data_IF_838374652894
#
_entry.id   IF_838374652894
#
_cell.length_a   1.000
_cell.length_b   1.000
_cell.length_c   1.000
_cell.angle_alpha   90.00
_cell.angle_beta   90.00
_cell.angle_gamma   90.00
#
_symmetry.space_group_name_H-M   'P 1'
#
loop_
_entity.id
_entity.type
_entity.pdbx_description
1 polymer ?
#
# COMPACT_ATOMS: atom_id res chain seq x y z
N UNK A 1 7.85 22.09 53.96
CA UNK A 1 8.27 21.17 53.10
C UNK A 1 7.79 20.74 51.78
N UNK A 2 8.32 21.54 50.81
CA UNK A 2 7.50 21.25 49.50
C UNK A 2 7.59 19.96 48.81
N UNK A 3 6.42 19.20 48.37
CA UNK A 3 6.79 18.08 47.75
C UNK A 3 7.65 18.05 46.37
N UNK A 4 8.30 17.25 46.44
CA UNK A 4 9.42 17.79 44.83
C UNK A 4 8.44 17.10 43.63
N UNK A 5 7.95 18.06 42.47
CA UNK A 5 7.39 17.93 41.56
C UNK A 5 7.72 15.83 41.13
N UNK A 6 6.87 15.51 40.70
CA UNK A 6 6.92 13.79 40.10
C UNK A 6 8.12 14.05 38.65
N UNK A 7 9.22 13.50 38.86
CA UNK A 7 10.06 13.09 37.79
C UNK A 7 9.72 12.56 36.58
N UNK A 8 8.67 12.23 36.40
CA UNK A 8 8.21 11.75 34.87
C UNK A 8 6.65 12.57 34.65
N UNK A 9 6.93 13.84 33.17
CA UNK A 9 5.97 14.83 32.79
C UNK A 9 5.06 14.21 31.45
N UNK A 10 4.01 13.78 31.45
CA UNK A 10 3.19 13.68 30.69
C UNK A 10 2.46 14.74 29.53
N UNK A 11 3.56 14.67 28.54
CA UNK A 11 3.35 16.20 27.95
C UNK A 11 2.15 15.92 26.88
N UNK A 12 1.08 16.45 27.30
CA UNK A 12 -0.32 16.55 26.42
C UNK A 12 -0.29 18.01 25.31
N UNK A 13 0.11 17.86 24.08
CA UNK A 13 0.25 18.80 23.28
C UNK A 13 -0.15 20.40 23.83
N UNK A 14 0.14 21.47 25.15
CA UNK A 14 0.38 22.36 25.05
C UNK A 14 -1.07 22.66 26.06
N UNK A 15 -1.49 21.67 26.52
CA UNK A 15 -2.70 21.61 27.25
C UNK A 15 -2.97 21.31 28.47
N UNK A 16 -1.99 20.89 29.10
CA UNK A 16 -1.73 20.27 30.40
C UNK A 16 -1.80 21.49 31.60
N UNK A 17 -2.76 22.33 31.95
CA UNK A 17 -3.09 23.12 32.92
C UNK A 17 -2.21 23.41 34.22
N UNK A 18 -1.11 22.51 34.25
CA UNK A 18 -0.81 22.57 35.22
C UNK A 18 1.31 23.29 34.64
N UNK A 19 0.92 23.17 33.44
CA UNK A 19 2.25 23.70 32.45
C UNK A 19 1.65 24.99 31.71
N UNK A 20 1.37 25.65 32.10
CA UNK A 20 0.97 26.57 31.25
C UNK A 20 2.50 27.80 30.05
N UNK A 21 3.27 27.37 30.93
CA UNK A 21 4.55 28.30 30.44
C UNK A 21 5.68 27.73 31.11
N UNK A 22 6.30 26.44 30.50
CA UNK A 22 8.06 26.18 31.08
C UNK A 22 8.79 27.02 30.81
N UNK A 23 8.64 28.21 30.54
CA UNK A 23 9.97 29.28 30.10
C UNK A 23 9.69 30.07 31.73
N UNK A 24 8.63 30.26 32.46
CA UNK A 24 7.93 30.82 33.71
C UNK A 24 8.76 29.88 34.70
N UNK A 25 8.24 28.69 34.91
CA UNK A 25 9.04 27.63 35.84
C UNK A 25 10.66 27.69 35.72
N UNK A 26 11.14 27.66 34.88
CA UNK A 26 12.79 27.45 34.58
C UNK A 26 13.41 29.06 34.21
N UNK A 27 12.71 29.68 33.82
CA UNK A 27 13.58 30.88 33.73
C UNK A 27 13.42 32.18 34.94
N UNK A 28 12.71 31.96 36.25
CA UNK A 28 12.06 33.11 37.31
C UNK A 28 13.48 33.60 38.05
N UNK A 29 14.93 32.70 37.40
CA UNK A 29 16.04 33.42 38.16
C UNK A 29 16.59 34.35 36.94
N UNK A 30 16.07 34.52 36.28
CA UNK A 30 17.49 34.94 34.96
C UNK A 30 17.54 34.39 34.07
N UNK A 31 17.35 34.95 32.90
CA UNK A 31 17.75 33.81 31.24
C UNK A 31 19.19 33.83 31.23
N UNK A 32 19.23 32.68 31.40
CA UNK A 32 20.75 31.70 30.68
C UNK A 32 20.78 31.55 29.27
N UNK A 33 21.37 32.43 28.07
CA UNK A 33 21.50 32.08 26.60
C UNK A 33 21.96 30.32 26.25
N UNK A 34 22.59 30.23 27.01
CA UNK A 34 23.05 28.33 27.84
C UNK A 34 22.25 27.35 28.21
N UNK A 35 20.49 27.60 28.71
CA UNK A 35 19.39 27.30 29.08
C UNK A 35 19.34 26.19 27.37
N UNK A 36 19.22 25.25 27.66
CA UNK A 36 18.87 23.91 26.86
C UNK A 36 16.79 24.75 26.71
N UNK A 37 17.04 24.54 25.27
CA UNK A 37 15.05 25.09 24.57
C UNK A 37 14.75 23.66 24.64
N UNK A 38 13.39 23.27 25.19
CA UNK A 38 13.00 21.81 25.27
C UNK A 38 12.16 21.94 23.38
N UNK A 39 12.81 21.36 22.73
CA UNK A 39 12.10 20.79 22.06
C UNK A 39 11.36 19.83 21.54
N UNK A 40 9.59 19.74 22.04
CA UNK A 40 9.00 18.55 21.00
C UNK A 40 9.53 18.32 19.60
N UNK A 41 10.05 16.90 19.77
CA UNK A 41 10.15 15.82 18.53
C UNK A 41 8.91 15.00 18.71
N UNK A 42 8.70 14.90 17.39
CA UNK A 42 7.90 14.27 17.25
C UNK A 42 8.51 12.99 17.86
N UNK A 43 7.40 11.57 17.86
CA UNK A 43 7.96 9.93 18.20
C UNK A 43 8.60 9.90 16.98
N UNK A 44 9.46 8.59 16.93
CA UNK A 44 10.13 8.22 15.66
C UNK A 44 9.02 7.29 14.81
N UNK A 45 7.68 6.88 15.53
CA UNK A 45 6.68 6.35 14.53
C UNK A 45 6.36 7.39 13.62
N UNK A 46 6.22 8.13 14.27
CA UNK A 46 5.08 9.51 13.90
C UNK A 46 6.26 10.05 12.81
N UNK A 47 7.29 10.54 12.55
CA UNK A 47 8.43 11.15 12.02
C UNK A 47 8.85 10.30 10.73
N UNK A 48 8.57 9.04 11.41
CA UNK A 48 8.78 8.07 10.13
C UNK A 48 7.78 7.85 9.26
N UNK A 49 6.52 8.10 9.36
CA UNK A 49 5.60 8.17 8.54
C UNK A 49 5.32 8.98 8.08
N UNK A 50 5.20 8.90 6.11
CA UNK A 50 5.45 10.08 4.99
C UNK A 50 4.34 10.37 5.31
N UNK A 51 2.72 9.81 5.51
CA UNK A 51 2.06 10.51 5.29
C UNK A 51 1.32 11.11 7.07
N UNK A 52 2.42 11.58 7.37
CA UNK A 52 2.69 12.83 8.77
C UNK A 52 1.21 12.16 9.98
N UNK A 53 0.98 10.98 10.19
CA UNK A 53 0.09 10.09 10.57
C UNK A 53 0.23 10.46 12.24
N UNK A 54 -0.76 10.79 12.84
CA UNK A 54 -0.82 11.24 14.55
C UNK A 54 -1.11 9.98 15.25
N UNK A 55 0.03 8.79 14.95
CA UNK A 55 0.42 7.60 15.25
C UNK A 55 0.32 7.89 17.28
N UNK A 56 0.90 8.31 17.84
CA UNK A 56 0.69 8.54 19.17
C UNK A 56 -0.48 8.92 19.69
N UNK A 57 -0.98 9.75 18.89
CA UNK A 57 -2.26 10.43 19.69
C UNK A 57 -3.84 9.24 19.32
N UNK A 58 -3.47 8.78 18.17
CA UNK A 58 -4.88 7.75 18.51
C UNK A 58 -4.40 6.54 19.16
N UNK A 59 -2.89 5.86 19.17
CA UNK A 59 -2.21 5.04 20.38
C UNK A 59 -2.78 5.03 22.28
N UNK A 60 -2.65 6.23 22.28
CA UNK A 60 -2.98 7.28 23.44
C UNK A 60 -4.43 7.26 23.76
N UNK A 61 -5.27 6.95 23.04
CA UNK A 61 -7.08 6.50 22.72
C UNK A 61 -6.78 5.54 23.33
N UNK A 62 -6.31 4.27 22.25
CA UNK A 62 -6.46 2.94 22.72
C UNK A 62 -5.84 2.17 23.69
N UNK A 63 -4.97 3.09 24.41
CA UNK A 63 -4.17 3.48 25.65
C UNK A 63 -5.43 3.65 27.01
N UNK A 64 -6.22 4.38 26.86
CA UNK A 64 -6.91 5.29 27.51
C UNK A 64 -6.60 6.42 28.38
N UNK A 65 -5.35 6.63 27.21
CA UNK A 65 -4.84 7.96 28.11
C UNK A 65 -5.61 9.15 27.63
N UNK A 66 -5.85 9.42 26.30
CA UNK A 66 -7.00 9.83 25.84
C UNK A 66 -8.27 9.76 25.97
N UNK A 67 -9.08 9.91 26.48
CA UNK A 67 -10.66 9.78 26.62
C UNK A 67 -11.59 10.18 25.40
N UNK A 68 -11.98 9.28 24.47
CA UNK A 68 -13.45 9.99 24.09
C UNK A 68 -14.51 10.65 24.99
N UNK A 69 -14.78 12.23 24.00
CA UNK A 69 -16.01 13.14 24.28
C UNK A 69 -17.38 12.40 23.49
N UNK A 70 -18.13 12.70 24.66
CA UNK A 70 -19.28 13.08 24.01
C UNK A 70 -20.23 11.49 23.54
N UNK A 71 -19.93 10.76 24.53
CA UNK A 71 -20.51 9.13 24.36
C UNK A 71 -20.00 8.62 23.25
N UNK A 72 -18.84 9.02 22.02
CA UNK A 72 -18.41 8.06 21.43
C UNK A 72 -17.36 6.96 22.02
N UNK A 73 -17.77 5.64 21.33
CA UNK A 73 -16.59 4.70 21.47
C UNK A 73 -14.93 5.08 21.55
N UNK A 74 -14.14 3.80 22.33
CA UNK A 74 -12.78 4.81 21.74
C UNK A 74 -12.23 4.04 20.67
N UNK A 75 -12.45 3.43 19.91
CA UNK A 75 -12.53 2.79 18.60
C UNK A 75 -13.09 3.78 17.44
N UNK A 76 -14.29 4.14 17.87
CA UNK A 76 -14.55 5.69 16.65
C UNK A 76 -13.77 6.75 17.38
N UNK A 77 -13.21 6.73 17.95
CA UNK A 77 -12.50 8.14 18.77
C UNK A 77 -10.85 7.95 18.07
N UNK A 78 -10.69 7.33 18.25
CA UNK A 78 -8.97 6.36 17.61
C UNK A 78 -9.17 6.37 16.03
N UNK A 79 -10.11 6.08 14.95
CA UNK A 79 -10.31 5.76 13.76
C UNK A 79 -11.02 7.51 13.58
N UNK A 80 -11.43 8.79 14.25
CA UNK A 80 -11.27 9.94 13.70
C UNK A 80 -9.97 10.26 13.32
N UNK A 81 -9.08 10.07 14.60
CA UNK A 81 -7.72 10.60 14.52
C UNK A 81 -6.72 9.93 13.48
N UNK A 82 -7.36 8.56 13.31
CA UNK A 82 -6.11 7.97 12.00
C UNK A 82 -6.94 8.59 10.84
N UNK A 83 -8.31 8.67 10.55
CA UNK A 83 -8.48 9.60 9.02
C UNK A 83 -8.36 11.08 8.87
N UNK A 84 -7.91 11.84 9.43
CA UNK A 84 -7.04 12.94 9.38
C UNK A 84 -5.89 13.25 8.65
N UNK A 85 -5.22 11.87 8.42
CA UNK A 85 -3.69 11.63 7.76
C UNK A 85 -4.20 10.53 6.65
N UNK A 86 -5.07 9.71 7.09
CA UNK A 86 -5.11 8.20 6.47
C UNK A 86 -6.46 7.95 6.48
N UNK A 87 -6.92 8.19 4.94
CA UNK A 87 -8.49 7.56 4.94
C UNK A 87 -9.06 6.13 4.52
N UNK A 88 -7.82 5.32 4.88
CA UNK A 88 -8.02 3.86 4.59
C UNK A 88 -7.08 2.84 5.20
N UNK A 89 -7.42 3.29 6.88
CA UNK A 89 -7.24 2.62 7.86
C UNK A 89 -7.12 1.16 7.70
N UNK A 90 -8.54 0.22 7.50
CA UNK A 90 -8.29 -1.33 7.36
C UNK A 90 -7.09 -1.58 5.67
N UNK A 91 -7.28 -0.75 4.49
CA UNK A 91 -6.15 -0.96 3.66
C UNK A 91 -4.78 -1.11 4.26
N UNK A 92 -4.31 0.18 5.11
CA UNK A 92 -3.04 0.27 5.46
C UNK A 92 -2.61 -0.34 6.41
N UNK A 93 -3.34 -0.82 7.25
CA UNK A 93 -2.79 -1.74 8.43
C UNK A 93 -2.99 -2.86 8.19
N UNK A 94 -3.07 -3.75 6.61
CA UNK A 94 -2.72 -5.12 5.68
C UNK A 94 -1.56 -4.70 4.77
N UNK A 95 -1.47 -3.51 4.47
CA UNK A 95 -0.22 -3.41 3.34
C UNK A 95 0.57 -2.30 3.01
N UNK A 96 0.54 -1.70 4.28
CA UNK A 96 1.56 -0.54 4.44
C UNK A 96 2.74 -1.61 5.31
N UNK A 97 3.94 -0.90 4.30
CA UNK A 97 5.39 -1.62 4.69
C UNK A 97 5.83 -1.58 6.43
N UNK A 98 4.98 -0.63 6.98
CA UNK A 98 5.28 -0.36 9.00
C UNK A 98 6.52 0.42 8.84
N UNK A 99 6.67 1.52 7.57
CA UNK A 99 8.06 2.09 8.25
C UNK A 99 8.08 2.78 9.79
N UNK A 100 6.78 3.20 10.41
CA UNK A 100 6.49 3.62 12.09
C UNK A 100 7.59 2.30 12.90
N UNK A 101 6.79 1.07 12.46
CA UNK A 101 7.12 -0.17 13.22
C UNK A 101 8.85 -0.31 13.27
N UNK A 102 9.15 -0.31 12.28
CA UNK A 102 11.32 -0.17 12.14
C UNK A 102 11.67 0.96 12.79
N UNK A 103 11.56 2.33 12.82
CA UNK A 103 11.55 3.16 13.53
C UNK A 103 11.19 3.54 15.13
N UNK A 104 10.78 2.10 15.31
CA UNK A 104 9.97 2.34 17.12
C UNK A 104 11.67 2.03 17.94
N UNK A 105 11.35 2.70 18.90
CA UNK A 105 12.79 2.69 19.48
C UNK A 105 12.05 1.58 20.64
N UNK A 106 11.35 1.45 20.86
CA UNK A 106 11.08 0.06 22.06
C UNK A 106 11.79 -1.48 20.74
N UNK A 107 11.94 -1.42 19.91
CA UNK A 107 13.04 -2.28 19.12
C UNK A 107 14.00 -2.52 19.92
N UNK A 108 14.77 -1.76 20.47
CA UNK A 108 16.12 -1.49 20.98
C UNK A 108 16.08 -2.43 22.80
N UNK A 109 14.84 -2.69 22.90
CA UNK A 109 14.62 -3.24 24.26
C UNK A 109 13.86 -4.69 24.57
N UNK A 110 12.74 -4.33 23.19
CA UNK A 110 11.99 -5.80 23.23
C UNK A 110 10.76 -5.32 21.83
N UNK A 111 10.12 -6.28 21.89
CA UNK A 111 9.64 -6.08 20.10
C UNK A 111 9.12 -4.75 19.91
N UNK A 112 9.24 -4.08 18.98
CA UNK A 112 7.77 -3.37 18.38
C UNK A 112 7.07 -2.87 18.39
N UNK A 113 5.85 -1.76 18.37
CA UNK A 113 4.88 -1.09 18.41
C UNK A 113 4.02 -2.12 17.82
N UNK A 114 2.88 -2.82 17.57
CA UNK A 114 2.16 -3.24 16.23
C UNK A 114 1.13 -2.46 16.09
N UNK A 115 1.67 -1.49 15.52
CA UNK A 115 0.77 -0.15 14.75
C UNK A 115 -0.08 -0.82 13.78
N UNK A 116 0.14 -1.49 12.81
CA UNK A 116 -0.20 -1.93 11.54
C UNK A 116 -1.78 -2.72 11.84
N UNK A 117 -1.16 -3.48 13.21
CA UNK A 117 -2.56 -4.78 13.91
C UNK A 117 -3.61 -3.57 14.66
N UNK A 118 -2.89 -2.75 15.07
CA UNK A 118 -4.31 -1.73 15.80
C UNK A 118 -4.95 -1.01 14.51
N UNK A 119 -4.04 -0.60 13.78
CA UNK A 119 -4.69 0.31 12.72
C UNK A 119 -5.88 -0.36 12.11
N UNK A 120 -5.12 -1.99 11.33
CA UNK A 120 -6.42 -2.97 11.08
C UNK A 120 -7.41 -2.97 11.54
N UNK A 121 -7.03 -3.73 13.09
CA UNK A 121 -8.49 -3.82 13.81
C UNK A 121 -9.31 -2.22 13.88
N UNK A 122 -8.70 -0.96 13.97
CA UNK A 122 -9.90 -0.11 14.15
C UNK A 122 -10.30 -0.25 12.81
N UNK A 123 -9.25 0.05 11.75
CA UNK A 123 -10.36 -0.06 10.14
C UNK A 123 -11.21 -0.84 9.96
N UNK A 124 -11.11 -1.86 10.24
CA UNK A 124 -11.87 -3.12 10.29
C UNK A 124 -13.44 -2.78 11.27
N UNK A 125 -13.17 -2.36 12.31
CA UNK A 125 -13.71 -2.22 12.92
C UNK A 125 -15.23 -0.86 12.99
N UNK A 126 -14.38 -0.08 12.02
CA UNK A 126 -14.94 1.12 11.71
C UNK A 126 -16.03 0.68 10.28
N UNK A 127 -15.22 -0.40 9.89
CA UNK A 127 -16.06 -0.72 8.37
C UNK A 127 -17.23 -1.64 9.07
N UNK A 128 -17.42 -2.75 9.72
CA UNK A 128 -18.07 -3.40 10.62
C UNK A 128 -19.81 -2.30 10.82
N UNK A 129 -19.11 -1.48 11.66
CA UNK A 129 -19.99 -0.78 12.41
C UNK A 129 -20.22 0.67 11.41
N UNK A 130 -20.53 0.89 10.23
CA UNK A 130 -20.74 1.40 9.34
C UNK A 130 -20.37 2.87 9.89
N UNK A 131 -19.03 3.30 10.13
CA UNK A 131 -18.97 4.83 10.21
C UNK A 131 -18.16 5.56 8.61
N UNK A 132 -19.20 6.30 8.29
CA UNK A 132 -18.72 7.55 7.79
C UNK A 132 -17.81 8.74 7.60
N UNK A 133 -17.46 9.29 6.99
CA UNK A 133 -17.00 10.51 7.27
C UNK A 133 -17.62 11.71 7.13
N UNK A 134 -17.80 12.25 7.65
CA UNK A 134 -18.48 13.93 7.70
C UNK A 134 -18.35 14.70 6.05
N UNK A 135 -19.50 15.38 6.14
CA UNK A 135 -19.62 16.14 4.71
C UNK A 135 -18.94 17.34 5.21
N UNK A 136 -18.23 18.39 4.17
CA UNK A 136 -17.81 19.43 4.56
C UNK A 136 -19.22 20.43 5.10
N UNK A 137 -18.79 21.75 5.89
CA UNK A 137 -20.16 22.25 6.46
C UNK A 137 -20.48 23.35 5.56
N UNK A 138 -19.11 23.66 4.47
CA UNK A 138 -19.36 24.56 3.92
C UNK A 138 -18.62 24.57 2.80
N UNK A 139 -19.49 24.82 1.43
CA UNK A 139 -18.63 24.57 -0.07
C UNK A 139 -17.84 25.95 -0.47
N UNK A 140 -16.74 25.66 -0.56
CA UNK A 140 -15.65 26.50 -1.58
C UNK A 140 -15.96 27.41 -2.64
N UNK A 141 -16.81 26.63 -3.47
CA UNK A 141 -17.23 26.61 -5.22
C UNK A 141 -15.97 26.36 -5.87
N UNK A 142 -14.88 25.85 -5.07
CA UNK A 142 -13.38 25.48 -6.29
C UNK A 142 -13.81 23.99 -6.53
N UNK A 143 -13.68 23.78 -7.88
CA UNK A 143 -13.38 22.50 -8.63
C UNK A 143 -11.87 22.22 -8.89
N UNK A 144 -12.01 20.53 -8.76
CA UNK A 144 -10.13 20.02 -8.97
C UNK A 144 -10.78 18.79 -9.16
N UNK A 145 -9.80 18.33 -10.79
CA UNK A 145 -9.77 17.69 -11.40
C UNK A 145 -8.65 16.99 -10.93
N UNK A 146 -8.97 15.23 -10.91
CA UNK A 146 -7.97 14.51 -9.92
C UNK A 146 -7.82 13.32 -10.91
N UNK A 147 -6.64 13.13 -11.98
CA UNK A 147 -6.42 12.23 -12.70
C UNK A 147 -5.39 11.03 -12.18
N UNK A 148 -6.11 10.30 -11.95
CA UNK A 148 -6.03 8.80 -11.38
C UNK A 148 -6.85 8.47 -9.91
N UNK A 149 -7.60 7.34 -9.94
CA UNK A 149 -8.30 6.95 -9.31
C UNK A 149 -8.00 5.82 -8.16
N UNK A 150 -6.01 5.74 -7.76
CA UNK A 150 -5.51 5.49 -7.34
C UNK A 150 -5.59 5.80 -5.90
N UNK A 151 -4.63 5.11 -4.78
CA UNK A 151 -3.88 5.85 -3.35
C UNK A 151 -4.34 7.15 -3.41
N UNK A 152 -3.33 7.75 -4.47
CA UNK A 152 -2.93 9.23 -3.86
C UNK A 152 -4.09 10.12 -4.86
N UNK A 153 -5.02 9.33 -5.63
CA UNK A 153 -5.87 10.46 -6.01
C UNK A 153 -6.76 10.11 -5.03
N UNK A 154 -7.50 9.34 -4.41
CA UNK A 154 -8.34 9.13 -3.50
C UNK A 154 -8.39 9.87 -2.39
N UNK A 155 -7.11 10.08 -1.62
CA UNK A 155 -6.17 10.68 -0.71
C UNK A 155 -6.53 12.00 -1.00
N UNK A 156 -6.29 12.49 -1.87
CA UNK A 156 -6.47 13.69 -2.55
C UNK A 156 -7.85 14.57 -2.57
N UNK A 157 -8.92 13.55 -2.93
CA UNK A 157 -10.39 13.70 -3.79
C UNK A 157 -10.39 14.10 -1.73
N UNK A 158 -10.39 13.07 -0.38
CA UNK A 158 -10.75 12.87 0.55
C UNK A 158 -10.22 14.71 1.06
N UNK A 159 -9.18 14.73 0.92
CA UNK A 159 -8.83 15.90 2.02
C UNK A 159 -9.32 17.42 1.71
N UNK A 160 -9.58 17.55 -0.54
CA UNK A 160 -9.80 18.38 -0.72
C UNK A 160 -11.64 18.68 -0.39
N UNK A 161 -12.22 17.38 -0.19
CA UNK A 161 -13.66 17.22 0.03
C UNK A 161 -13.44 17.78 1.37
N UNK A 162 -13.07 16.79 2.23
CA UNK A 162 -13.15 18.06 3.44
C UNK A 162 -13.13 19.42 4.12
N UNK A 163 -11.86 19.97 2.90
CA UNK A 163 -11.94 21.42 2.64
C UNK A 163 -12.70 21.80 1.91
N UNK A 164 -14.02 21.38 1.75
CA UNK A 164 -15.35 22.04 0.84
C UNK A 164 -15.20 22.07 -0.68
N UNK A 165 -13.83 21.23 -1.17
CA UNK A 165 -13.66 21.65 -2.36
C UNK A 165 -14.64 20.73 -3.32
N UNK A 166 -15.05 21.04 -4.45
CA UNK A 166 -15.79 19.96 -5.24
C UNK A 166 -14.29 18.95 -6.08
N UNK A 167 -13.84 17.98 -5.61
CA UNK A 167 -13.04 17.24 -6.70
C UNK A 167 -13.86 16.16 -7.43
N UNK A 168 -13.38 16.09 -8.77
CA UNK A 168 -13.68 15.19 -9.77
C UNK A 168 -12.56 14.31 -10.11
N UNK A 169 -12.57 12.91 -10.07
CA UNK A 169 -12.01 12.05 -10.08
C UNK A 169 -12.11 11.21 -11.59
N UNK A 170 -11.21 11.36 -12.35
CA UNK A 170 -10.72 11.30 -13.62
C UNK A 170 -10.24 9.40 -13.59
N UNK A 171 -10.65 8.74 -13.73
CA UNK A 171 -9.95 6.87 -14.15
C UNK A 171 -9.92 6.72 -15.13
N UNK A 172 -8.80 6.08 -15.75
CA UNK A 172 -8.83 5.40 -17.11
C UNK A 172 -9.42 3.86 -16.90
N UNK A 173 -9.19 3.38 -15.86
CA UNK A 173 -9.89 1.83 -15.78
C UNK A 173 -11.62 2.14 -15.26
N UNK A 174 -11.82 0.90 -15.35
CA UNK A 174 -13.36 0.57 -14.86
C UNK A 174 -13.56 1.12 -13.35
N UNK A 175 -12.46 0.21 -12.65
CA UNK A 175 -12.43 0.39 -10.98
C UNK A 175 -11.60 1.53 -10.88
N UNK A 176 -12.00 1.96 -9.72
CA UNK A 176 -10.98 2.84 -8.77
C UNK A 176 -10.47 1.60 -7.41
N UNK A 177 -8.95 2.53 -7.83
CA UNK A 177 -8.23 1.59 -6.28
C UNK A 177 -6.97 1.75 -7.07
N UNK A 178 -6.68 1.74 -7.80
CA UNK A 178 -5.10 1.48 -8.70
C UNK A 178 -4.17 0.74 -8.12
N UNK A 179 -3.20 0.60 -7.70
CA UNK A 179 -2.72 -0.74 -6.98
C UNK A 179 -3.61 -1.38 -6.00
N UNK A 180 -4.28 -0.51 -5.11
CA UNK A 180 -4.48 -1.43 -4.39
C UNK A 180 -6.06 -2.46 -5.21
N UNK A 181 -6.07 -2.12 -6.27
CA UNK A 181 -7.51 -2.78 -7.04
C UNK A 181 -6.70 -4.16 -8.01
N UNK A 182 -5.76 -3.47 -8.69
CA UNK A 182 -5.14 -3.68 -9.97
C UNK A 182 -3.61 -4.69 -9.48
N UNK A 183 -2.63 -4.11 -8.45
CA UNK A 183 -1.67 -4.57 -7.86
C UNK A 183 -1.60 -5.42 -6.85
N UNK A 184 -1.69 -5.20 -5.70
CA UNK A 184 -1.82 -5.98 -4.75
C UNK A 184 -2.85 -7.52 -4.77
N UNK A 185 -2.51 -8.36 -4.62
CA UNK A 185 -3.18 -9.72 -4.43
C UNK A 185 -4.32 -10.00 -3.61
N UNK A 186 -5.24 -10.32 -4.22
CA UNK A 186 -6.80 -10.33 -2.91
C UNK A 186 -6.84 -11.20 -2.15
N UNK A 187 -5.66 -11.44 -1.58
CA UNK A 187 -5.31 -12.77 -0.52
C UNK A 187 -4.98 -11.72 0.70
N UNK A 188 -4.28 -10.71 0.14
CA UNK A 188 -3.69 -9.74 0.65
C UNK A 188 -4.36 -8.17 1.08
N UNK A 189 -5.02 -8.31 -0.14
CA UNK A 189 -6.07 -7.11 0.15
C UNK A 189 -7.31 -7.26 -0.84
N UNK A 190 -8.21 -7.93 0.29
CA UNK A 190 -9.76 -8.13 0.26
C UNK A 190 -10.31 -7.23 -0.59
N UNK A 191 -11.01 -7.76 -1.82
CA UNK A 191 -11.73 -6.59 -2.70
C UNK A 191 -12.99 -5.99 -2.08
N UNK A 192 -13.74 -6.33 -1.06
CA UNK A 192 -14.19 -6.28 -0.17
C UNK A 192 -13.92 -5.00 0.62
N UNK A 193 -13.00 -4.97 0.62
CA UNK A 193 -12.46 -3.93 2.17
C UNK A 193 -11.93 -2.71 1.26
N UNK A 194 -11.57 -2.77 0.02
CA UNK A 194 -10.85 -2.41 -1.13
C UNK A 194 -12.13 -1.33 -1.14
N UNK A 195 -13.16 -1.87 -2.04
CA UNK A 195 -14.45 -1.04 -2.20
C UNK A 195 -15.41 -0.13 -1.14
N UNK A 196 -15.17 -1.30 0.19
CA UNK A 196 -15.89 -0.58 1.41
C UNK A 196 -15.17 0.97 1.85
N UNK A 197 -13.80 0.51 1.73
CA UNK A 197 -13.01 2.07 2.16
C UNK A 197 -13.54 3.05 0.85
N UNK A 198 -13.16 2.79 -0.53
CA UNK A 198 -12.83 3.60 -1.26
C UNK A 198 -14.40 4.34 -1.61
N UNK A 199 -15.78 3.64 -1.26
CA UNK A 199 -16.94 4.04 -1.19
C UNK A 199 -16.72 5.21 -0.04
N UNK A 200 -16.45 4.87 1.30
CA UNK A 200 -16.69 5.97 2.55
C UNK A 200 -15.93 7.02 2.05
N UNK A 201 -14.97 7.37 1.13
CA UNK A 201 -13.94 8.45 0.53
C UNK A 201 -15.36 9.29 -0.22
N UNK A 202 -15.93 8.50 -1.36
CA UNK A 202 -16.97 8.21 -2.09
C UNK A 202 -18.17 9.36 -1.70
N UNK A 203 -18.54 8.63 -0.57
CA UNK A 203 -19.86 9.26 0.10
C UNK A 203 -20.10 10.10 1.02
N UNK A 204 -18.58 11.31 0.68
CA UNK A 204 -18.36 12.73 0.91
C UNK A 204 -19.00 13.43 -0.23
N UNK A 205 -19.19 12.88 -1.37
CA UNK A 205 -20.16 13.91 -2.26
C UNK A 205 -19.04 14.01 -3.42
N UNK A 206 -17.90 12.89 -4.03
CA UNK A 206 -16.67 12.88 -4.55
C UNK A 206 -17.76 12.18 -5.85
N UNK A 207 -17.25 13.31 -6.96
CA UNK A 207 -18.00 12.78 -8.39
C UNK A 207 -16.63 11.98 -9.11
N UNK A 208 -17.04 10.99 -9.99
CA UNK A 208 -16.20 10.03 -10.36
C UNK A 208 -16.20 9.90 -11.97
N UNK A 209 -15.53 9.64 -12.80
CA UNK A 209 -15.73 9.28 -14.45
C UNK A 209 -14.39 8.19 -14.47
N UNK A 210 -15.03 6.57 -14.56
CA UNK A 210 -14.22 5.78 -15.03
C UNK A 210 -14.31 5.97 -16.31
N UNK A 211 -13.59 4.83 -16.58
CA UNK A 211 -13.67 4.50 -18.64
C UNK A 211 -12.73 5.93 -19.42
N UNK A 212 -12.06 6.86 -18.23
CA UNK A 212 -12.13 8.43 -18.80
C UNK A 212 -10.36 8.59 -18.87
N UNK A 213 -9.99 8.22 -20.13
CA UNK A 213 -8.38 8.52 -20.05
C UNK A 213 -8.01 9.96 -20.64
N UNK A 214 -7.22 10.79 -19.55
CA UNK A 214 -6.82 11.70 -20.10
C UNK A 214 -6.13 11.89 -21.10
N UNK A 215 -6.06 12.82 -21.88
CA UNK A 215 -5.13 12.83 -23.33
C UNK A 215 -5.81 11.83 -24.20
N UNK A 216 -6.92 10.99 -24.48
CA UNK A 216 -7.36 10.60 -25.12
C UNK A 216 -9.19 11.02 -24.90
N UNK A 217 -9.58 10.70 -24.23
CA UNK A 217 -11.18 10.73 -24.30
C UNK A 217 -11.34 12.04 -23.47
N UNK A 218 -10.32 12.97 -22.68
CA UNK A 218 -9.95 14.07 -22.24
C UNK A 218 -9.10 15.07 -22.27
N UNK A 219 -8.67 16.18 -22.93
CA UNK A 219 -7.87 16.37 -23.20
C UNK A 219 -7.53 17.32 -21.88
N UNK A 220 -6.11 18.09 -22.03
CA UNK A 220 -5.26 18.53 -20.27
C UNK A 220 -6.21 19.71 -20.85
N UNK A 221 -6.29 20.66 -21.56
CA UNK A 221 -6.55 21.89 -21.91
C UNK A 221 -8.34 21.90 -21.52
N UNK A 222 -9.10 20.85 -21.81
CA UNK A 222 -10.30 20.73 -21.62
C UNK A 222 -10.66 20.73 -19.46
N UNK A 223 -9.58 19.69 -19.25
CA UNK A 223 -9.74 20.17 -18.06
C UNK A 223 -9.25 21.42 -17.28
N UNK A 224 -8.24 22.06 -17.74
CA UNK A 224 -7.91 23.81 -17.52
C UNK A 224 -8.83 24.57 -17.18
N UNK A 225 -9.85 24.48 -18.31
CA UNK A 225 -10.67 25.18 -18.56
C UNK A 225 -12.04 25.29 -17.95
N UNK A 226 -12.15 23.71 -17.61
CA UNK A 226 -13.49 23.43 -16.49
C UNK A 226 -13.30 23.41 -14.49
N UNK A 227 -11.80 23.41 -14.62
CA UNK A 227 -11.02 23.01 -13.31
C UNK A 227 -10.63 24.67 -12.57
N UNK A 228 -10.26 25.02 -10.98
CA UNK A 228 -9.20 25.38 -11.08
C UNK A 228 -8.36 25.37 -10.72
N UNK A 229 -7.84 23.93 -10.70
CA UNK A 229 -6.56 23.11 -10.35
C UNK A 229 -6.53 20.98 -10.64
N UNK A 230 -5.48 20.97 -11.18
CA UNK A 230 -5.74 19.57 -11.58
C UNK A 230 -4.49 19.16 -10.51
N UNK A 231 -4.77 17.85 -10.04
CA UNK A 231 -4.04 16.87 -9.11
C UNK A 231 -4.02 15.82 -10.02
N UNK A 232 -2.38 15.55 -10.31
CA UNK A 232 -1.60 14.21 -11.23
C UNK A 232 -1.52 13.04 -10.67
N UNK A 233 -2.61 11.89 -10.29
CA UNK A 233 -2.03 10.80 -9.51
C UNK A 233 -2.12 9.90 -10.11
N UNK A 234 -1.66 9.64 -11.14
CA UNK A 234 -1.53 8.80 -12.45
C UNK A 234 -1.23 7.21 -11.81
N UNK A 235 0.32 6.76 -10.96
CA UNK A 235 0.56 6.01 -10.64
C UNK A 235 2.05 5.52 -12.04
N UNK A 236 2.59 4.55 -11.23
CA UNK A 236 3.60 3.82 -12.44
C UNK A 236 2.64 2.45 -12.90
N UNK A 237 2.86 2.11 -14.06
CA UNK A 237 1.29 1.21 -14.79
C UNK A 237 2.50 0.10 -15.42
N UNK A 238 3.47 0.37 -15.29
CA UNK A 238 4.50 -0.36 -16.55
C UNK A 238 6.05 -1.20 -15.30
N UNK A 239 6.09 -2.61 -15.11
CA UNK A 239 7.33 -2.79 -14.40
C UNK A 239 8.77 -2.63 -15.32
N UNK A 240 9.63 -2.78 -14.19
CA UNK A 240 10.95 -2.85 -14.82
C UNK A 240 11.72 -4.04 -15.85
N UNK A 241 11.86 -3.61 -17.04
CA UNK A 241 12.01 -5.33 -18.01
C UNK A 241 13.63 -5.18 -17.37
N UNK A 242 13.52 -6.84 -17.64
CA UNK A 242 14.67 -7.48 -16.97
C UNK A 242 16.03 -7.11 -18.61
N UNK A 243 16.27 -6.55 -18.31
CA UNK A 243 17.68 -5.99 -19.79
C UNK A 243 19.03 -7.78 -20.03
N UNK A 244 17.95 -8.95 -20.12
CA UNK A 244 19.32 -9.32 -20.83
C UNK A 244 18.16 -9.59 -21.94
N UNK A 245 19.63 -10.73 -23.03
CA UNK A 245 18.41 -10.87 -23.93
C UNK A 245 18.25 -12.45 -24.33
N UNK A 246 16.64 -12.18 -25.29
CA UNK A 246 15.59 -13.05 -25.23
C UNK A 246 14.43 -12.59 -24.01
N UNK A 247 14.54 -12.00 -23.28
CA UNK A 247 13.61 -11.34 -22.18
C UNK A 247 12.16 -10.78 -23.41
N UNK A 248 12.69 -9.88 -24.35
CA UNK A 248 11.68 -9.13 -25.18
C UNK A 248 11.56 -10.48 -26.36
N UNK A 249 11.97 -11.14 -26.43
CA UNK A 249 12.07 -12.08 -28.08
C UNK A 249 10.67 -13.57 -27.47
N UNK A 250 10.68 -13.70 -26.05
CA UNK A 250 9.98 -14.49 -25.61
C UNK A 250 8.41 -14.41 -25.42
N UNK A 251 7.77 -14.87 -25.89
CA UNK A 251 5.80 -14.45 -25.52
C UNK A 251 5.82 -14.66 -23.77
N UNK A 252 6.51 -15.54 -23.14
CA UNK A 252 5.93 -15.96 -21.93
C UNK A 252 6.96 -15.35 -20.56
N UNK A 253 7.37 -14.40 -21.22
CA UNK A 253 8.23 -13.55 -20.59
C UNK A 253 7.85 -12.32 -20.28
N UNK A 254 6.59 -12.10 -18.72
CA UNK A 254 5.59 -11.38 -18.61
C UNK A 254 5.90 -9.82 -17.91
N UNK A 255 5.74 -9.13 -17.95
CA UNK A 255 5.83 -8.37 -16.93
C UNK A 255 4.87 -8.54 -15.27
N UNK A 256 5.59 -8.15 -14.69
CA UNK A 256 4.66 -8.35 -13.13
C UNK A 256 3.89 -8.18 -12.77
N UNK A 257 3.67 -6.68 -13.16
CA UNK A 257 2.43 -6.04 -12.66
C UNK A 257 1.15 -6.23 -13.62
N UNK A 258 1.73 -6.46 -15.20
CA UNK A 258 0.75 -7.13 -15.72
C UNK A 258 0.13 -8.83 -15.28
N UNK A 259 1.25 -8.74 -14.89
CA UNK A 259 0.34 -10.63 -14.61
C UNK A 259 -0.58 -10.46 -13.31
N UNK A 260 0.26 -9.53 -12.20
CA UNK A 260 -0.76 -9.23 -11.08
C UNK A 260 -2.22 -8.46 -11.53
N UNK A 261 -2.38 -8.12 -11.88
CA UNK A 261 -3.54 -7.12 -12.72
C UNK A 261 -4.50 -8.22 -13.13
N UNK A 262 -3.97 -9.29 -14.73
CA UNK A 262 -4.75 -10.09 -15.26
C UNK A 262 -5.22 -11.07 -14.31
N UNK A 263 -4.59 -11.51 -12.65
CA UNK A 263 -5.02 -12.35 -11.75
C UNK A 263 -6.20 -11.57 -11.41
N UNK A 264 -6.28 -9.86 -10.72
CA UNK A 264 -6.72 -9.61 -10.02
C UNK A 264 -8.17 -9.38 -10.81
N UNK A 265 -8.42 -9.31 -12.14
CA UNK A 265 -9.38 -8.99 -12.66
C UNK A 265 -10.35 -9.50 -13.15
N UNK A 266 -9.70 -11.31 -12.52
CA UNK A 266 -10.10 -12.23 -12.54
C UNK A 266 -9.81 -13.13 -14.19
N UNK A 267 -9.17 -12.63 -14.90
CA UNK A 267 -8.92 -13.14 -16.64
C UNK A 267 -7.54 -14.43 -16.06
N UNK A 268 -6.60 -14.12 -15.38
CA UNK A 268 -5.77 -15.47 -14.97
C UNK A 268 -5.71 -16.13 -13.62
N UNK A 269 -6.38 -17.58 -14.26
CA UNK A 269 -7.49 -18.30 -12.88
C UNK A 269 -6.14 -19.62 -13.49
N UNK A 270 -5.51 -20.04 -14.31
CA UNK A 270 -4.35 -21.10 -14.30
C UNK A 270 -3.10 -20.73 -14.93
N UNK A 271 -2.27 -21.31 -14.15
CA UNK A 271 -0.67 -21.31 -15.05
C UNK A 271 -0.79 -22.92 -15.76
N UNK A 272 0.65 -23.32 -15.94
CA UNK A 272 1.23 -24.55 -16.82
C UNK A 272 2.55 -24.33 -16.51
N UNK A 273 3.03 -25.28 -15.82
CA UNK A 273 4.64 -25.52 -16.02
C UNK A 273 5.08 -25.05 -14.25
N UNK A 274 6.65 -24.46 -14.49
CA UNK A 274 7.36 -24.09 -13.36
C UNK A 274 7.09 -22.16 -13.62
N UNK A 275 6.58 -21.82 -12.83
CA UNK A 275 7.13 -20.16 -12.99
C UNK A 275 8.23 -19.96 -12.35
N UNK A 276 9.20 -18.86 -13.05
CA UNK A 276 10.44 -18.32 -12.42
C UNK A 276 10.05 -16.63 -12.25
N UNK A 277 10.20 -16.47 -10.81
CA UNK A 277 10.27 -14.73 -10.53
C UNK A 277 11.70 -14.19 -10.89
N UNK A 278 11.67 -13.14 -11.74
CA UNK A 278 13.02 -12.58 -11.32
C UNK A 278 12.92 -11.59 -10.45
N UNK A 279 13.31 -11.08 -9.51
CA UNK A 279 13.50 -10.02 -8.63
C UNK A 279 13.73 -10.34 -7.28
N UNK A 280 13.46 -9.38 -6.07
CA UNK A 280 13.39 -9.41 -4.50
C UNK A 280 12.60 -8.75 -4.08
N UNK A 281 12.00 -7.30 -4.84
CA UNK A 281 10.91 -6.65 -4.44
C UNK A 281 9.52 -6.99 -3.98
N UNK A 282 8.61 -6.29 -3.46
CA UNK A 282 7.38 -6.74 -3.20
C UNK A 282 6.53 -7.03 -3.83
N UNK A 283 6.55 -6.75 -4.80
CA UNK A 283 5.81 -7.06 -6.32
C UNK A 283 6.27 -8.57 -6.98
N UNK A 284 7.33 -9.10 -6.86
CA UNK A 284 7.91 -10.34 -6.83
C UNK A 284 7.69 -11.18 -6.13
N UNK A 285 7.40 -10.99 -5.22
CA UNK A 285 7.01 -11.22 -3.53
C UNK A 285 4.91 -11.47 -3.70
N UNK A 286 4.42 -10.56 -4.43
CA UNK A 286 3.14 -10.97 -4.99
C UNK A 286 2.90 -12.27 -5.72
N UNK A 287 3.65 -12.03 -7.10
CA UNK A 287 3.62 -12.29 -8.26
C UNK A 287 3.90 -13.86 -7.89
N UNK A 288 5.14 -14.79 -6.99
CA UNK A 288 5.20 -15.42 -6.39
C UNK A 288 4.26 -16.36 -5.36
N UNK A 289 3.76 -16.03 -4.73
CA UNK A 289 2.72 -16.08 -4.22
C UNK A 289 1.47 -16.45 -4.66
N UNK A 290 0.94 -15.19 -5.86
CA UNK A 290 -0.35 -15.63 -6.91
C UNK A 290 -0.06 -17.21 -7.90
N UNK A 291 1.28 -17.16 -8.27
CA UNK A 291 1.88 -18.03 -9.22
C UNK A 291 1.71 -19.43 -8.07
N UNK A 292 1.94 -19.64 -7.32
CA UNK A 292 2.35 -20.29 -6.12
C UNK A 292 0.46 -21.30 -6.16
N UNK A 293 -0.15 -20.29 -5.50
CA UNK A 293 -2.20 -20.07 -5.57
C UNK A 293 -2.73 -20.68 -6.79
N UNK A 294 -2.40 -20.13 -7.95
CA UNK A 294 -2.81 -20.33 -9.31
C UNK A 294 -2.87 -21.34 -9.71
N UNK A 295 -1.57 -22.04 -9.33
CA UNK A 295 -1.09 -23.97 -9.62
C UNK A 295 -0.64 -24.11 -10.75
N UNK A 296 -0.40 -25.38 -11.06
CA UNK A 296 0.00 -25.66 -12.32
C UNK A 296 -0.97 -26.95 -12.82
N UNK A 297 -1.20 -26.87 -14.25
CA UNK A 297 -2.58 -27.66 -14.58
C UNK A 297 -2.36 -28.22 -16.11
N UNK A 298 -2.03 -29.62 -15.50
CA UNK A 298 -1.39 -30.58 -16.41
C UNK A 298 -2.53 -31.02 -17.74
N UNK A 299 -3.66 -31.10 -17.49
CA UNK A 299 -4.60 -31.90 -18.11
C UNK A 299 -5.41 -29.96 -19.01
N UNK A 300 -4.95 -30.30 -20.34
CA UNK A 300 -5.49 -29.14 -21.34
C UNK A 300 -3.93 -27.74 -21.12
N UNK A 301 -2.99 -28.46 -21.04
CA UNK A 301 -1.98 -27.24 -20.83
C UNK A 301 -2.01 -26.53 -21.95
N UNK A 302 -2.06 -27.28 -23.16
CA UNK A 302 -1.94 -26.44 -24.49
C UNK A 302 -2.93 -25.78 -24.79
N UNK A 303 -4.25 -25.67 -24.36
CA UNK A 303 -5.37 -24.70 -24.46
C UNK A 303 -5.16 -23.40 -23.59
N UNK A 304 -4.07 -23.76 -22.39
CA UNK A 304 -3.72 -22.50 -21.59
C UNK A 304 -2.51 -22.07 -22.00
N UNK A 305 -2.90 -20.55 -22.09
CA UNK A 305 -1.51 -19.97 -22.49
C UNK A 305 -1.04 -18.51 -21.59
N UNK A 306 -0.96 -18.73 -20.45
CA UNK A 306 -0.96 -17.56 -19.94
C UNK A 306 -0.64 -16.21 -20.34
N UNK A 307 0.95 -15.92 -20.93
CA UNK A 307 0.86 -15.11 -22.11
C UNK A 307 -0.58 -14.72 -22.54
N UNK A 308 -0.41 -15.04 -23.08
CA UNK A 308 -1.88 -14.76 -24.14
C UNK A 308 -2.98 -13.80 -23.58
N UNK A 309 -3.18 -14.26 -22.12
CA UNK A 309 -4.71 -13.89 -21.24
C UNK A 309 -4.02 -13.15 -20.42
N UNK A 310 -2.79 -12.61 -20.04
CA UNK A 310 -2.12 -11.64 -19.50
C UNK A 310 -2.36 -10.30 -20.86
N UNK A 311 -2.16 -10.37 -22.33
CA UNK A 311 -1.66 -9.84 -22.87
C UNK A 311 -3.25 -8.80 -23.98
N UNK A 312 -4.28 -9.95 -23.27
CA UNK A 312 -5.60 -9.78 -23.36
C UNK A 312 -5.84 -10.01 -24.60
N UNK A 313 -5.45 -11.19 -25.22
CA UNK A 313 -5.63 -11.89 -26.64
C UNK A 313 -6.60 -12.54 -26.64
N UNK A 314 -6.45 -13.44 -25.94
CA UNK A 314 -7.63 -14.69 -25.07
C UNK A 314 -8.01 -14.83 -24.15
N UNK A 315 -9.45 -15.36 -23.98
CA UNK A 315 -9.52 -15.32 -22.45
C UNK A 315 -9.41 -17.29 -21.43
N UNK A 316 -9.23 -17.55 -20.79
CA UNK A 316 -9.09 -18.58 -19.72
C UNK A 316 -10.48 -19.28 -20.51
N UNK A 317 -10.04 -20.97 -21.07
CA UNK A 317 -11.19 -21.41 -21.30
C UNK A 317 -12.18 -21.74 -20.13
N UNK A 318 -13.22 -22.06 -20.36
CA UNK A 318 -14.16 -22.16 -19.41
C UNK A 318 -14.45 -23.70 -18.69
N UNK A 319 -13.55 -24.60 -18.94
CA UNK A 319 -13.57 -26.32 -18.90
C UNK A 319 -12.63 -26.38 -17.62
N UNK A 320 -13.58 -26.85 -16.92
CA UNK A 320 -13.05 -26.78 -15.04
C UNK A 320 -12.02 -28.37 -15.36
N UNK A 321 -10.86 -27.17 -14.79
CA UNK A 321 -9.74 -28.05 -15.03
C UNK A 321 -9.75 -28.95 -13.78
N UNK A 322 -9.39 -30.22 -13.96
CA UNK A 322 -8.93 -31.03 -13.17
C UNK A 322 -7.41 -31.56 -12.94
N UNK A 323 -7.18 -32.20 -12.21
CA UNK A 323 -5.56 -32.03 -11.88
C UNK A 323 -4.85 -31.36 -11.40
N UNK A 324 -5.05 -29.98 -10.67
CA UNK A 324 -4.76 -28.49 -10.05
C UNK A 324 -3.69 -29.32 -8.78
N UNK A 325 -2.26 -29.19 -8.84
CA UNK A 325 -1.30 -29.16 -7.92
C UNK A 325 -0.99 -27.77 -8.20
N UNK A 326 -0.08 -27.59 -6.51
CA UNK A 326 0.31 -26.15 -6.39
C UNK A 326 1.89 -25.89 -7.19
N UNK A 327 1.31 -24.73 -7.95
CA UNK A 327 2.80 -24.56 -8.67
C UNK A 327 3.88 -24.44 -8.43
N UNK A 328 4.96 -24.86 -8.63
CA UNK A 328 6.24 -24.88 -8.85
C UNK A 328 7.04 -23.63 -9.27
N UNK A 329 7.10 -22.97 -7.88
CA UNK A 329 7.28 -21.31 -8.42
C UNK A 329 8.74 -20.73 -7.73
N UNK A 330 9.42 -20.56 -8.36
CA UNK A 330 10.83 -20.29 -7.79
C UNK A 330 11.26 -18.45 -8.18
N UNK A 331 11.92 -18.01 -7.15
CA UNK A 331 12.57 -16.76 -7.41
C UNK A 331 14.11 -16.68 -7.04
N UNK A 332 14.03 -16.06 -8.23
CA UNK A 332 15.88 -15.99 -9.00
C UNK A 332 16.15 -14.78 -8.88
N UNK A 333 17.46 -14.37 -7.69
CA UNK A 333 17.34 -13.01 -7.24
C UNK A 333 18.85 -12.66 -7.26
N UNK A 334 19.42 -11.60 -7.63
CA UNK A 334 20.67 -11.29 -7.84
C UNK A 334 21.79 -11.40 -6.60
N UNK A 335 21.26 -11.45 -5.48
CA UNK A 335 21.97 -10.90 -4.09
C UNK A 335 21.15 -12.42 -2.70
N UNK A 336 22.04 -12.38 -1.84
CA UNK A 336 21.24 -12.89 -0.60
C UNK A 336 19.95 -12.68 -0.35
N UNK A 337 18.99 -13.33 -0.18
CA UNK A 337 17.47 -13.75 -0.44
C UNK A 337 17.21 -12.35 1.20
N UNK A 338 18.11 -12.58 2.17
CA UNK A 338 18.57 -11.52 3.31
C UNK A 338 18.69 -9.94 3.01
N UNK A 339 19.10 -9.80 1.71
CA UNK A 339 19.46 -8.34 1.68
C UNK A 339 18.12 -7.89 0.16
N UNK A 340 17.05 -8.67 -0.23
CA UNK A 340 16.18 -8.65 -1.06
C UNK A 340 15.33 -7.05 -0.38
N UNK A 341 14.63 -6.49 -0.94
CA UNK A 341 13.95 -5.06 -0.85
C UNK A 341 12.44 -5.19 0.04
N UNK A 342 12.32 -6.68 -0.71
CA UNK A 342 10.70 -6.81 -0.16
C UNK A 342 10.69 -6.77 1.39
N UNK A 343 9.51 -6.59 2.01
CA UNK A 343 9.44 -6.21 3.58
C UNK A 343 9.51 -7.76 4.43
N UNK A 344 9.86 -7.86 5.16
CA UNK A 344 10.57 -9.17 5.53
C UNK A 344 9.12 -10.22 5.68
N UNK A 345 7.99 -9.46 6.32
CA UNK A 345 7.03 -10.60 6.49
C UNK A 345 6.18 -11.04 5.13
N UNK A 346 6.57 -10.17 4.04
CA UNK A 346 6.44 -10.81 2.76
C UNK A 346 7.36 -11.77 1.99
N UNK A 347 8.92 -11.61 2.63
CA UNK A 347 9.63 -12.76 2.38
C UNK A 347 9.48 -14.13 2.91
N UNK A 348 9.04 -14.21 4.59
CA UNK A 348 8.55 -15.39 5.07
C UNK A 348 7.25 -15.74 4.77
N UNK A 349 6.33 -14.81 4.02
CA UNK A 349 4.82 -15.69 3.46
C UNK A 349 5.44 -16.50 1.93
N UNK A 350 6.41 -16.01 1.42
CA UNK A 350 6.37 -16.72 0.34
C UNK A 350 7.56 -17.90 0.55
N UNK A 351 8.16 -18.17 1.68
CA UNK A 351 8.96 -18.94 1.85
C UNK A 351 8.33 -20.30 2.90
N UNK A 352 7.34 -19.69 3.61
CA UNK A 352 6.23 -20.62 4.40
C UNK A 352 4.73 -21.32 2.81
N UNK A 353 4.62 -20.69 1.78
CA UNK A 353 4.38 -21.13 0.88
C UNK A 353 4.96 -21.94 -0.03
N UNK A 354 6.15 -22.69 0.15
CA UNK A 354 6.95 -23.15 -0.11
C UNK A 354 7.91 -22.89 -1.70
N UNK A 355 7.76 -21.70 -1.55
CA UNK A 355 8.45 -20.83 -2.89
C UNK A 355 10.03 -21.17 -3.30
N UNK A 356 10.59 -21.60 -4.10
CA UNK A 356 12.01 -22.12 -3.83
C UNK A 356 12.45 -20.80 -4.57
N UNK A 357 13.61 -20.42 -3.23
CA UNK A 357 14.42 -19.34 -3.64
C UNK A 357 15.89 -19.59 -4.44
N UNK A 358 16.15 -19.13 -5.08
CA UNK A 358 17.22 -18.67 -5.78
C UNK A 358 18.29 -17.98 -5.72
N UNK A 359 18.92 -17.90 -4.59
CA UNK A 359 19.91 -16.15 -4.47
C UNK A 359 21.33 -16.49 -4.66
N UNK A 360 21.61 -15.33 -5.00
CA UNK A 360 23.08 -14.59 -5.49
C UNK A 360 23.13 -15.37 -6.70
N UNK A 361 21.84 -15.54 -7.71
CA UNK A 361 22.03 -15.82 -9.06
C UNK A 361 21.44 -14.28 -9.79
N UNK A 362 22.56 -13.92 -10.86
CA UNK A 362 22.08 -13.12 -12.01
C UNK A 362 22.10 -13.67 -13.39
N UNK A 363 20.89 -13.54 -13.32
CA UNK A 363 20.03 -13.49 -14.82
C UNK A 363 21.14 -12.74 -16.00
N UNK A 364 21.59 -13.54 -17.28
CA UNK A 364 22.37 -13.42 -18.11
C UNK A 364 21.49 -13.54 -19.48
N UNK A 365 20.85 -14.29 -20.06
CA UNK A 365 20.04 -14.46 -20.78
C UNK A 365 18.78 -15.30 -20.56
N UNK A 366 17.97 -15.49 -21.47
CA UNK A 366 16.77 -16.27 -21.60
C UNK A 366 17.11 -16.84 -22.46
N UNK A 367 17.15 -18.82 -22.44
CA UNK A 367 16.91 -19.35 -23.68
C UNK A 367 15.93 -19.83 -24.27
N UNK A 368 15.47 -19.67 -25.97
CA UNK A 368 14.66 -20.10 -26.13
C UNK A 368 14.22 -20.96 -27.02
N UNK A 369 13.03 -21.94 -26.55
CA UNK A 369 13.01 -22.98 -27.40
C UNK A 369 12.46 -22.70 -29.21
N UNK A 370 12.44 -23.47 -29.81
CA UNK A 370 11.91 -23.97 -31.39
C UNK A 370 10.74 -23.16 -31.42
N UNK A 371 10.02 -23.19 -30.16
CA UNK A 371 8.42 -22.39 -30.25
C UNK A 371 8.95 -20.74 -29.89
N UNK A 372 9.46 -19.84 -29.92
CA UNK A 372 9.80 -18.69 -29.37
C UNK A 372 9.74 -18.98 -28.37
N UNK A 373 9.21 -19.69 -26.97
CA UNK A 373 9.06 -19.54 -25.71
C UNK A 373 10.17 -19.28 -24.73
N UNK A 374 10.53 -18.89 -23.76
CA UNK A 374 11.78 -18.81 -23.08
C UNK A 374 11.12 -20.59 -22.68
N UNK A 375 12.77 -21.36 -22.47
CA UNK A 375 12.60 -22.22 -21.81
C UNK A 375 13.57 -22.75 -20.56
N UNK A 376 14.84 -22.05 -20.70
CA UNK A 376 15.45 -22.05 -19.43
C UNK A 376 15.89 -20.49 -19.13
N UNK A 377 16.29 -20.51 -18.26
CA UNK A 377 17.36 -19.07 -17.56
C UNK A 377 18.32 -19.18 -17.48
N UNK A 378 19.53 -18.53 -18.14
CA UNK A 378 21.09 -18.92 -17.86
C UNK A 378 21.20 -17.51 -16.37
N UNK A 379 22.31 -18.27 -15.66
CA UNK A 379 22.20 -17.20 -14.22
C UNK A 379 23.91 -17.66 -14.57
N UNK A 380 24.34 -16.53 -13.76
CA UNK A 380 25.65 -16.80 -13.17
C UNK A 380 25.93 -16.66 -11.73
N UNK A 381 26.64 -17.02 -10.92
CA UNK A 381 26.95 -16.90 -9.41
C UNK A 381 26.93 -15.18 -9.40
N UNK A 382 26.58 -14.27 -8.55
CA UNK A 382 26.85 -13.05 -8.50
C UNK A 382 28.25 -13.00 -6.96
N UNK A 383 28.33 -12.37 -7.35
CA UNK A 383 29.93 -11.94 -6.64
C UNK A 383 29.63 -10.51 -5.57
N UNK A 384 29.84 -11.06 -3.99
CA UNK A 384 29.13 -9.80 -2.98
C UNK A 384 30.31 -9.59 -2.51
N UNK A 385 31.06 -9.50 -2.79
CA UNK A 385 32.75 -9.01 -1.92
C UNK A 385 32.28 -7.44 -1.97
#
# INVERSE_FOLDING_TARGET
MNEAAPTVRLYTDGEDPRYDDLTDMIFSAGRSPKCPTYVHRAPPCQGACPSGHDIRGWLDVVRGLDKPKDGMTWQEYAFRKMVDANPFPALMGRTCPGVCQEKCNRQDVEDHVGINAVEHFIGDWALENGLTFPKPETESGKKVAIVGGGPAGLSAAYQLRRKGHAPVIFEANAELGGMLQYGLSGHRCPRDIVNAEIKRVLDTGIEVRTNTRVGKDISLKELEDQFDAVFWGIGAWSGNPVPVPGWNEAENCIDGLAFLRAYNEGRLQYLTGRTIIIGGGNTAMDCAGVARRLGDVKDGADAIRPEKVVAGEIDHPETPVSGRQLGETWIVYRRPFSMAPADQHEKDAVVDEGVEIHEALAPVEILLGDDGKARAIKVIKADWS
#
